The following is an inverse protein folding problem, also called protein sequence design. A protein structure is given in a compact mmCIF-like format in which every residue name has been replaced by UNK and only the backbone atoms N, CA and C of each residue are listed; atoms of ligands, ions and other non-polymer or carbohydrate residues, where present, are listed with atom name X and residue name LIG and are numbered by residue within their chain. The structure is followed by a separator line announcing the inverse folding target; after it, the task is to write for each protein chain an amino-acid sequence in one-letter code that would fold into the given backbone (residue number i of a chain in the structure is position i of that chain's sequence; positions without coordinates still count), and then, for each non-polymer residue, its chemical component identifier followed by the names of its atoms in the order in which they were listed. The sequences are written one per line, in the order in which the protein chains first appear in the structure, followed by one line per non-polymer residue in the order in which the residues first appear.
data_IF_946595521680
#
_entry.id   IF_946595521680
#
_cell.length_a   1.000
_cell.length_b   1.000
_cell.length_c   1.000
_cell.angle_alpha   90.00
_cell.angle_beta   90.00
_cell.angle_gamma   90.00
#
_symmetry.space_group_name_H-M   'P 1'
#
loop_
_entity.id
_entity.type
_entity.pdbx_description
1 polymer ?
#
# COMPACT_ATOMS: atom_id res chain seq x y z
N UNK A 1 -1.90 -28.69 -3.10
CA UNK A 1 -2.22 -27.03 -3.41
C UNK A 1 -2.20 -26.91 -4.34
N UNK A 2 -2.96 -26.14 -5.36
CA UNK A 2 -3.12 -25.49 -6.55
C UNK A 2 -1.32 -25.21 -7.17
N UNK A 3 -0.97 -25.37 -8.30
CA UNK A 3 0.26 -24.80 -8.71
C UNK A 3 0.78 -24.74 -10.09
N UNK A 4 1.44 -24.10 -10.69
CA UNK A 4 2.03 -24.23 -12.01
C UNK A 4 3.62 -23.87 -12.43
N UNK A 5 4.16 -24.89 -13.10
CA UNK A 5 5.58 -24.73 -12.89
C UNK A 5 5.91 -23.03 -13.59
N UNK A 6 7.12 -22.33 -13.04
CA UNK A 6 7.42 -21.05 -13.40
C UNK A 6 7.71 -20.75 -14.96
N UNK A 7 8.14 -21.89 -15.77
CA UNK A 7 8.12 -21.98 -16.86
C UNK A 7 7.01 -21.67 -18.12
N UNK A 8 5.98 -22.43 -17.00
CA UNK A 8 4.63 -21.94 -17.55
C UNK A 8 3.75 -20.82 -16.83
N UNK A 9 4.18 -19.98 -16.45
CA UNK A 9 3.30 -18.81 -15.58
C UNK A 9 3.00 -18.28 -16.41
N UNK A 10 3.03 -17.82 -17.82
CA UNK A 10 2.48 -16.99 -18.89
C UNK A 10 1.40 -17.66 -19.18
N UNK A 11 1.52 -18.84 -19.05
CA UNK A 11 -0.28 -19.88 -19.62
C UNK A 11 -1.33 -19.45 -18.49
N UNK A 12 -0.95 -19.52 -17.54
CA UNK A 12 -1.60 -18.77 -16.28
C UNK A 12 -1.83 -17.08 -16.78
N UNK A 13 -1.10 -16.46 -17.03
CA UNK A 13 -1.78 -15.27 -17.15
C UNK A 13 -2.36 -14.90 -18.24
N UNK A 14 -1.66 -15.65 -19.33
CA UNK A 14 -3.42 -15.81 -20.43
C UNK A 14 -4.46 -16.00 -20.56
N UNK A 15 -4.36 -17.26 -19.57
CA UNK A 15 -6.12 -17.97 -19.06
C UNK A 15 -6.99 -16.79 -18.19
N UNK A 16 -5.94 -15.97 -17.22
CA UNK A 16 -6.45 -14.76 -16.32
C UNK A 16 -6.72 -14.07 -17.69
N UNK A 17 -6.24 -13.59 -18.32
CA UNK A 17 -6.61 -12.51 -19.32
C UNK A 17 -7.95 -12.27 -20.33
N UNK A 18 -7.80 -13.68 -20.60
CA UNK A 18 -9.08 -14.04 -21.02
C UNK A 18 -10.63 -13.87 -20.84
N UNK A 19 -10.77 -13.38 -19.69
CA UNK A 19 -11.72 -13.58 -18.21
C UNK A 19 -11.95 -11.85 -17.87
N UNK A 20 -10.25 -11.60 -17.58
CA UNK A 20 -10.47 -10.45 -16.38
C UNK A 20 -9.22 -9.71 -17.32
N UNK A 21 -9.43 -8.43 -16.67
CA UNK A 21 -8.17 -7.41 -16.92
C UNK A 21 -6.85 -8.20 -16.02
N UNK A 22 -5.66 -8.39 -16.17
CA UNK A 22 -4.40 -9.13 -15.29
C UNK A 22 -3.20 -7.36 -14.94
N UNK A 23 -3.41 -7.33 -13.69
CA UNK A 23 -2.23 -6.38 -13.73
C UNK A 23 -0.45 -7.28 -12.87
N UNK A 24 0.49 -7.17 -13.16
CA UNK A 24 1.64 -8.00 -12.68
C UNK A 24 2.81 -6.65 -13.02
N UNK A 25 3.58 -6.96 -11.82
CA UNK A 25 5.12 -6.22 -11.87
C UNK A 25 5.87 -6.72 -13.31
N UNK A 26 6.03 -5.61 -13.77
CA UNK A 26 7.01 -5.20 -14.97
C UNK A 26 7.89 -4.73 -14.93
N UNK A 27 9.84 -4.96 -15.35
CA UNK A 27 10.75 -4.33 -14.94
C UNK A 27 10.38 -2.81 -15.96
N UNK A 28 10.73 -1.94 -15.75
CA UNK A 28 10.79 -0.53 -16.75
C UNK A 28 12.16 -0.29 -16.77
N UNK A 29 12.60 0.78 -17.61
CA UNK A 29 13.23 1.16 -18.37
C UNK A 29 14.59 1.79 -17.44
N UNK A 30 14.29 1.79 -16.17
CA UNK A 30 15.30 2.18 -15.01
C UNK A 30 15.76 0.82 -14.03
N UNK A 31 15.42 0.13 -14.64
CA UNK A 31 15.54 -1.22 -13.78
C UNK A 31 14.82 -1.73 -12.69
N UNK A 32 13.76 -0.76 -12.12
CA UNK A 32 12.74 -0.89 -11.37
C UNK A 32 11.44 -1.41 -11.56
N UNK A 33 10.92 -2.11 -10.86
CA UNK A 33 9.29 -2.80 -11.68
C UNK A 33 8.01 -1.60 -11.08
N UNK A 34 7.51 -1.33 -12.06
CA UNK A 34 6.25 -1.08 -11.86
C UNK A 34 5.16 -2.40 -12.00
N UNK A 35 3.57 -1.71 -11.17
CA UNK A 35 2.64 -2.53 -11.95
C UNK A 35 2.29 -2.24 -13.26
N UNK A 36 1.77 -2.93 -14.46
CA UNK A 36 1.68 -2.84 -15.76
C UNK A 36 0.22 -3.57 -15.96
N UNK A 37 -0.50 -2.96 -17.01
CA UNK A 37 -1.17 -4.20 -17.67
C UNK A 37 -0.61 -5.28 -18.33
N UNK A 38 -1.21 -6.70 -18.35
CA UNK A 38 -0.48 -7.30 -18.77
C UNK A 38 -0.90 -8.27 -20.67
N UNK A 39 -0.02 -8.16 -21.04
CA UNK A 39 -0.34 -8.03 -22.58
C UNK A 39 0.52 -9.41 -23.03
N UNK A 40 0.36 -10.19 -24.13
CA UNK A 40 0.71 -11.26 -24.55
C UNK A 40 2.13 -10.82 -24.80
N UNK A 41 3.06 -11.38 -24.16
CA UNK A 41 4.54 -11.50 -24.00
C UNK A 41 5.20 -10.36 -22.88
N UNK A 42 4.10 -9.61 -22.34
CA UNK A 42 4.72 -9.54 -21.19
C UNK A 42 5.53 -9.96 -20.21
N UNK A 43 6.48 -9.64 -19.54
CA UNK A 43 7.45 -10.51 -18.65
C UNK A 43 7.22 -9.84 -16.92
N UNK A 44 6.96 -11.60 -16.22
CA UNK A 44 6.65 -10.57 -14.66
C UNK A 44 8.56 -10.27 -14.30
N UNK A 45 8.69 -9.44 -13.49
CA UNK A 45 9.64 -9.09 -13.36
C UNK A 45 10.38 -9.73 -12.33
N UNK A 46 11.53 -9.85 -11.48
CA UNK A 46 11.85 -10.04 -10.63
C UNK A 46 12.08 -9.75 -9.42
N UNK A 47 11.78 -8.61 -9.21
CA UNK A 47 11.91 -7.11 -8.26
C UNK A 47 10.91 -8.10 -7.38
N UNK A 48 11.28 -7.56 -5.92
CA UNK A 48 10.72 -7.92 -4.62
C UNK A 48 10.04 -7.15 -4.73
N UNK A 49 9.88 -5.53 -4.82
CA UNK A 49 8.54 -4.48 -4.89
C UNK A 49 9.03 -3.72 -5.92
N UNK A 50 7.75 -2.79 -6.35
CA UNK A 50 7.18 -2.33 -7.52
C UNK A 50 7.63 -0.45 -6.33
N UNK A 51 8.05 0.12 -7.64
CA UNK A 51 8.31 2.02 -7.39
C UNK A 51 7.28 2.11 -6.44
N UNK A 52 5.74 1.90 -6.67
CA UNK A 52 4.77 2.27 -6.14
C UNK A 52 3.62 0.99 -6.01
N UNK A 53 3.06 1.42 -4.56
CA UNK A 53 2.50 0.11 -4.06
C UNK A 53 1.28 -0.51 -5.28
N UNK A 54 0.39 -1.53 -4.61
CA UNK A 54 -0.63 -2.05 -5.37
C UNK A 54 -2.06 -0.71 -4.57
N UNK A 55 -1.51 0.00 -4.27
CA UNK A 55 -2.09 1.29 -3.71
C UNK A 55 -3.13 1.89 -4.94
N UNK A 56 -2.10 1.87 -5.69
CA UNK A 56 -3.11 2.35 -7.03
C UNK A 56 -4.29 2.14 -7.90
N UNK A 57 -4.31 0.79 -7.15
CA UNK A 57 -5.57 -0.02 -7.88
C UNK A 57 -6.66 0.46 -7.48
N UNK A 58 -7.20 0.31 -5.79
CA UNK A 58 -7.75 0.54 -4.88
C UNK A 58 -8.03 2.52 -4.83
N UNK A 59 -6.66 3.25 -5.11
CA UNK A 59 -6.64 4.65 -4.47
C UNK A 59 -6.08 5.51 -5.68
N UNK A 60 -6.67 5.61 -6.83
CA UNK A 60 -5.62 5.98 -7.87
C UNK A 60 -5.30 7.76 -7.62
N UNK A 61 -4.35 8.25 -8.50
CA UNK A 61 -3.48 9.35 -8.00
C UNK A 61 -4.73 10.52 -8.50
N UNK A 62 -5.62 10.61 -9.27
CA UNK A 62 -6.38 11.15 -9.46
C UNK A 62 -7.80 10.59 -10.16
N UNK A 63 -8.46 10.87 -9.40
CA UNK A 63 -9.90 10.54 -9.41
C UNK A 63 -10.68 11.34 -9.97
N UNK A 64 -11.76 11.12 -11.06
CA UNK A 64 -13.35 12.14 -11.19
C UNK A 64 -14.17 11.75 -10.51
N UNK A 65 -14.73 12.52 -9.60
CA UNK A 65 -15.85 12.75 -8.77
C UNK A 65 -17.22 13.14 -9.07
N UNK A 66 -17.56 14.01 -9.41
CA UNK A 66 -18.56 14.47 -10.20
C UNK A 66 -18.40 15.90 -11.28
N UNK A 67 -19.55 15.41 -12.40
CA UNK A 67 -19.10 16.66 -12.74
C UNK A 67 -20.55 17.20 -12.85
N UNK A 68 -20.68 18.92 -13.20
CA UNK A 68 -21.65 19.58 -13.43
C UNK A 68 -21.64 20.12 -14.75
N UNK A 69 -22.72 19.73 -15.32
CA UNK A 69 -22.73 20.27 -17.08
C UNK A 69 -24.03 21.39 -17.17
N UNK A 70 -23.48 22.20 -17.26
CA UNK A 70 -25.04 23.22 -17.97
C UNK A 70 -25.10 23.49 -18.98
N UNK A 71 -26.28 23.35 -19.50
CA UNK A 71 -26.71 23.51 -21.31
C UNK A 71 -28.39 23.92 -21.33
N UNK A 72 -28.34 25.08 -21.45
CA UNK A 72 -29.61 26.07 -21.89
C UNK A 72 -30.42 26.19 -20.30
N UNK A 73 -29.17 26.66 -19.67
CA UNK A 73 -29.83 27.11 -17.65
C UNK A 73 -30.04 25.88 -16.97
N UNK A 74 -30.35 24.56 -17.53
CA UNK A 74 -30.39 23.43 -16.88
C UNK A 74 -28.89 22.62 -16.19
N UNK A 75 -28.87 22.40 -15.04
CA UNK A 75 -27.66 21.48 -14.15
C UNK A 75 -28.32 20.19 -14.26
N UNK A 76 -27.22 19.62 -15.30
CA UNK A 76 -27.16 17.91 -15.30
C UNK A 76 -25.76 17.06 -14.10
N UNK A 77 -26.63 16.76 -13.38
CA UNK A 77 -24.87 16.22 -12.40
C UNK A 77 -24.56 14.53 -13.72
N UNK A 78 -23.48 14.62 -13.51
CA UNK A 78 -22.83 13.14 -14.22
C UNK A 78 -21.93 12.29 -12.95
N UNK A 79 -22.14 11.85 -12.98
CA UNK A 79 -21.20 10.61 -12.01
C UNK A 79 -20.62 10.00 -12.82
N UNK A 80 -19.39 9.98 -12.59
CA UNK A 80 -18.12 9.23 -12.98
C UNK A 80 -17.78 8.02 -13.09
N UNK A 81 -18.58 7.52 -11.81
CA UNK A 81 -18.60 6.09 -11.41
C UNK A 81 -18.99 5.13 -12.48
N UNK A 82 -18.21 3.85 -13.08
CA UNK A 82 -18.63 2.97 -13.86
C UNK A 82 -18.70 1.66 -13.06
N UNK A 83 -19.76 0.49 -13.26
CA UNK A 83 -19.19 -0.51 -12.34
C UNK A 83 -18.38 -0.79 -13.20
N UNK A 84 -16.97 -1.42 -12.43
CA UNK A 84 -15.61 -1.84 -12.94
C UNK A 84 -15.76 -3.36 -13.50
N UNK A 85 -15.05 -3.66 -14.14
CA UNK A 85 -15.04 -5.22 -14.77
C UNK A 85 -14.27 -5.73 -13.51
N UNK A 86 -14.47 -7.63 -13.25
CA UNK A 86 -13.41 -7.58 -12.51
C UNK A 86 -11.98 -7.81 -13.04
N UNK A 87 -11.34 -7.88 -12.05
CA UNK A 87 -9.67 -7.12 -12.54
C UNK A 87 -8.58 -7.83 -11.19
N UNK A 88 -7.52 -8.43 -11.95
CA UNK A 88 -6.33 -9.05 -11.15
C UNK A 88 -5.54 -8.60 -10.86
N UNK A 89 -5.03 -8.03 -9.58
CA UNK A 89 -3.49 -8.05 -9.25
C UNK A 89 -2.49 -8.78 -8.99
N UNK A 90 -2.05 -9.36 -9.82
CA UNK A 90 -1.07 -10.24 -9.14
C UNK A 90 0.53 -9.78 -8.73
N UNK A 91 1.20 -10.58 -7.68
CA UNK A 91 2.31 -10.08 -7.34
C UNK A 91 2.39 -9.25 -6.49
N UNK A 92 1.43 -8.68 -5.62
CA UNK A 92 0.97 -7.86 -4.84
C UNK A 92 1.74 -8.29 -3.12
N UNK A 93 2.21 -8.06 -2.70
CA UNK A 93 3.41 -7.92 -1.35
C UNK A 93 2.25 -8.02 -0.64
N UNK A 94 3.00 -9.21 1.04
CA UNK A 94 2.24 -8.74 2.33
C UNK A 94 1.51 -7.36 2.94
N UNK A 95 2.81 -6.51 2.82
CA UNK A 95 2.68 -5.25 3.25
C UNK A 95 1.78 -3.83 2.50
N UNK A 96 1.64 -4.12 0.94
CA UNK A 96 1.11 -3.62 0.36
C UNK A 96 -0.47 -4.26 0.67
N UNK A 97 -0.65 -5.74 1.03
CA UNK A 97 -1.86 -6.49 1.06
C UNK A 97 -2.64 -5.73 2.51
N UNK A 98 -1.98 -6.02 3.35
CA UNK A 98 -2.13 -5.41 4.61
C UNK A 98 -2.34 -3.91 4.70
N UNK A 99 -2.00 -2.86 3.50
CA UNK A 99 -2.06 -1.44 3.62
C UNK A 99 -4.05 -1.55 3.03
N UNK A 100 -4.07 -2.30 2.31
CA UNK A 100 -5.82 -2.49 1.78
C UNK A 100 -7.20 -2.56 3.38
N UNK A 101 -6.40 -3.43 4.11
CA UNK A 101 -7.01 -3.66 5.86
C UNK A 101 -7.33 -1.91 6.19
N UNK A 102 -6.17 -1.54 6.24
CA UNK A 102 -5.69 0.20 7.00
C UNK A 102 -6.85 1.21 5.56
N UNK A 103 -6.72 0.98 4.85
CA UNK A 103 -7.56 1.68 3.76
C UNK A 103 -9.30 1.42 4.15
N UNK A 104 -8.87 0.20 4.49
CA UNK A 104 -11.10 -0.36 4.43
C UNK A 104 -11.82 0.32 5.95
N UNK A 105 -10.44 0.78 6.95
CA UNK A 105 -11.12 1.16 8.08
C UNK A 105 -11.56 2.70 8.03
N UNK A 106 -10.90 3.18 6.80
CA UNK A 106 -11.51 4.17 6.51
C UNK A 106 -12.30 4.70 5.61
N UNK A 107 -12.14 3.91 4.51
CA UNK A 107 -12.78 4.31 3.36
C UNK A 107 -14.43 3.42 2.83
N UNK A 108 -14.39 2.00 4.33
CA UNK A 108 -15.24 1.34 4.04
C UNK A 108 -16.24 1.24 5.73
N UNK A 109 -15.58 1.14 6.47
CA UNK A 109 -16.13 1.49 8.08
C UNK A 109 -16.44 2.58 8.79
N UNK A 110 -15.95 3.83 8.13
CA UNK A 110 -16.38 4.95 8.35
C UNK A 110 -17.30 5.73 7.59
N UNK A 111 -18.04 6.22 8.43
CA UNK A 111 -19.68 6.84 7.53
C UNK A 111 -19.23 8.74 7.37
N UNK A 112 -19.38 8.99 6.18
CA UNK A 112 -20.28 7.84 5.13
C UNK A 112 -19.01 7.10 4.17
N UNK A 113 -19.22 5.67 3.73
CA UNK A 113 -18.49 4.72 2.70
C UNK A 113 -18.17 5.65 1.54
N UNK A 114 -16.80 5.03 1.02
CA UNK A 114 -16.32 5.91 -0.24
C UNK A 114 -16.98 4.92 -1.33
N UNK A 115 -18.28 5.35 -2.16
CA UNK A 115 -18.47 4.37 -3.15
C UNK A 115 -17.17 3.96 -3.93
N UNK A 116 -16.42 4.89 -4.10
CA UNK A 116 -15.23 4.67 -5.49
C UNK A 116 -14.29 3.65 -4.94
N UNK A 117 -14.24 3.73 -3.42
CA UNK A 117 -12.87 2.87 -3.21
C UNK A 117 -13.67 1.61 -2.80
N UNK A 118 -15.01 1.52 -2.48
CA UNK A 118 -15.57 0.28 -2.65
C UNK A 118 -15.82 -0.39 -3.82
N UNK A 119 -16.10 0.28 -4.50
CA UNK A 119 -16.38 -0.12 -6.48
C UNK A 119 -15.12 -0.95 -6.47
N UNK A 120 -13.99 -0.19 -6.97
CA UNK A 120 -12.56 -1.20 -6.84
C UNK A 120 -11.93 -2.10 -5.87
N UNK A 121 -12.56 -2.07 -4.63
CA UNK A 121 -12.69 -3.46 -3.47
C UNK A 121 -13.09 -4.69 -3.93
N UNK A 122 -14.26 -4.37 -4.13
CA UNK A 122 -15.50 -5.05 -4.51
C UNK A 122 -14.88 -5.56 -5.87
N UNK A 123 -14.60 -5.36 -7.03
CA UNK A 123 -14.26 -5.86 -8.45
C UNK A 123 -12.42 -6.50 -8.52
N UNK A 124 -11.73 -6.08 -7.62
CA UNK A 124 -10.39 -6.08 -7.66
C UNK A 124 -10.22 -7.61 -6.81
N UNK A 125 -9.46 -8.40 -7.56
CA UNK A 125 -8.90 -10.17 -6.57
C UNK A 125 -7.36 -9.66 -6.89
N UNK A 126 -6.88 -9.65 -5.32
CA UNK A 126 -5.75 -9.47 -5.03
C UNK A 126 -4.88 -10.74 -4.41
N UNK A 127 -3.89 -10.81 -5.84
CA UNK A 127 -3.46 -12.31 -5.48
C UNK A 127 -1.96 -11.66 -4.87
N UNK A 128 -1.74 -12.47 -3.70
CA UNK A 128 -0.12 -12.10 -3.45
C UNK A 128 0.72 -13.02 -2.82
N UNK A 129 2.12 -12.84 -3.23
CA UNK A 129 3.06 -13.22 -3.23
C UNK A 129 4.32 -13.15 -2.30
N UNK A 130 4.50 -14.33 -2.18
CA UNK A 130 5.52 -14.24 -0.93
C UNK A 130 6.85 -13.83 -1.20
N UNK A 131 7.49 -13.21 -0.39
CA UNK A 131 8.66 -12.66 0.05
C UNK A 131 9.83 -13.49 0.06
N UNK A 132 10.63 -14.36 -0.89
CA UNK A 132 11.51 -15.33 -1.00
C UNK A 132 12.65 -14.65 -0.52
N UNK A 133 13.06 -13.31 -1.30
CA UNK A 133 14.32 -12.68 -0.79
C UNK A 133 13.87 -11.19 -0.62
N UNK A 134 13.52 -10.80 0.84
CA UNK A 134 13.15 -10.24 1.63
C UNK A 134 14.43 -9.10 1.42
N UNK A 135 13.97 -7.74 1.10
CA UNK A 135 14.94 -6.66 1.46
C UNK A 135 15.80 -6.21 2.91
N UNK A 136 17.21 -5.89 2.23
CA UNK A 136 17.29 -5.23 4.16
C UNK A 136 16.76 -4.30 4.34
N UNK A 137 16.30 -3.35 4.00
CA UNK A 137 15.39 -2.25 4.40
C UNK A 137 13.91 -2.59 4.74
N UNK A 138 13.28 -3.69 4.70
CA UNK A 138 12.16 -4.71 5.33
C UNK A 138 11.95 -4.14 6.80
N UNK A 139 10.90 -4.22 7.42
CA UNK A 139 10.58 -4.11 8.90
C UNK A 139 9.07 -4.71 9.19
N UNK A 140 8.62 -5.49 8.32
CA UNK A 140 7.17 -5.56 8.18
C UNK A 140 6.79 -6.87 9.68
N UNK A 141 7.87 -7.59 9.65
CA UNK A 141 8.11 -8.24 11.14
C UNK A 141 7.63 -7.45 12.50
N UNK A 142 8.18 -6.53 12.62
CA UNK A 142 7.87 -5.33 13.72
C UNK A 142 6.19 -5.25 13.67
N UNK A 143 5.62 -4.95 12.65
CA UNK A 143 4.36 -5.15 12.52
C UNK A 143 3.54 -6.34 12.60
N UNK A 144 3.97 -7.33 12.68
CA UNK A 144 3.26 -8.64 12.95
C UNK A 144 2.80 -9.03 11.65
N UNK A 145 3.46 -8.68 10.32
CA UNK A 145 3.12 -9.37 9.20
C UNK A 145 4.28 -10.24 8.84
N UNK A 146 3.57 -11.63 8.45
CA UNK A 146 3.92 -12.48 8.00
C UNK A 146 4.19 -12.53 6.88
N UNK A 147 5.78 -12.29 5.88
CA UNK A 147 5.97 -12.27 4.49
C UNK A 147 5.85 -13.47 3.73
N UNK A 148 5.70 -14.49 4.85
CA UNK A 148 5.98 -16.27 4.23
C UNK A 148 4.31 -16.36 4.17
N UNK A 149 3.39 -15.70 5.05
CA UNK A 149 1.73 -15.70 4.91
C UNK A 149 1.10 -14.54 4.31
N UNK A 150 1.03 -14.58 2.61
CA UNK A 150 0.87 -12.88 2.39
C UNK A 150 -0.42 -12.37 2.52
N UNK A 151 -1.50 -13.30 2.31
CA UNK A 151 -2.73 -13.21 2.98
C UNK A 151 -3.33 -12.82 1.25
N UNK A 152 -4.43 -11.32 1.57
CA UNK A 152 -5.40 -11.26 -0.03
C UNK A 152 -6.31 -12.19 -0.10
N UNK A 153 -6.91 -11.96 -1.79
CA UNK A 153 -7.73 -12.87 -1.93
C UNK A 153 -7.20 -14.57 -2.09
N UNK A 154 -5.66 -14.33 -2.66
CA UNK A 154 -5.25 -15.64 -3.20
C UNK A 154 -3.59 -15.56 -2.61
N UNK A 155 -2.97 -16.28 -1.54
CA UNK A 155 -1.30 -16.17 -1.20
C UNK A 155 -1.24 -17.06 -2.41
N UNK A 156 0.09 -16.67 -2.74
CA UNK A 156 1.08 -17.08 -3.72
C UNK A 156 2.51 -17.58 -3.06
N UNK A 157 2.89 -18.59 -3.60
CA UNK A 157 4.41 -19.17 -3.35
C UNK A 157 5.66 -19.45 -4.37
N UNK A 158 6.72 -18.55 -4.82
CA UNK A 158 7.54 -19.68 -5.98
C UNK A 158 8.76 -20.74 -4.90
N UNK A 159 8.21 -21.71 -5.21
CA UNK A 159 8.99 -22.92 -4.27
C UNK A 159 9.26 -24.44 -5.07
N UNK A 160 10.36 -24.73 -5.35
CA UNK A 160 11.15 -26.16 -5.59
C UNK A 160 10.34 -25.63 -7.53
N UNK A 161 10.59 -24.90 -8.13
CA UNK A 161 10.44 -24.22 -9.61
C UNK A 161 9.25 -24.12 -9.63
N UNK A 162 7.97 -24.20 -9.48
CA UNK A 162 6.48 -24.05 -9.51
C UNK A 162 5.99 -22.83 -8.43
N UNK A 163 4.85 -22.15 -9.01
CA UNK A 163 4.11 -21.05 -8.21
C UNK A 163 2.83 -21.89 -7.86
N UNK A 164 3.01 -22.22 -6.28
CA UNK A 164 1.77 -22.58 -5.56
C UNK A 164 0.91 -21.99 -5.26
N UNK A 165 -0.62 -21.85 -5.18
CA UNK A 165 -1.69 -21.19 -4.40
C UNK A 165 -2.50 -21.44 -3.66
N UNK A 166 -3.23 -20.63 -2.98
CA UNK A 166 -4.09 -20.75 -1.79
C UNK A 166 -5.15 -19.50 -1.89
N UNK A 167 -6.14 -20.08 -1.93
CA UNK A 167 -7.36 -19.00 -1.98
C UNK A 167 -7.59 -18.80 -0.38
N UNK A 168 -7.95 -17.75 0.17
CA UNK A 168 -8.43 -17.21 0.98
C UNK A 168 -9.19 -16.89 1.72
N UNK A 169 -10.26 -16.29 0.25
CA UNK A 169 -11.48 -16.02 0.40
C UNK A 169 -11.95 -16.65 -0.65
N UNK A 170 -13.44 -16.48 -0.45
CA UNK A 170 -14.77 -16.67 -1.69
C UNK A 170 -13.99 -16.25 -2.54
N UNK A 171 -14.05 -15.12 -2.91
CA UNK A 171 -13.79 -13.98 -3.86
C UNK A 171 -12.19 -15.04 -4.98
N UNK A 172 -11.42 -15.22 -3.52
CA UNK A 172 -10.16 -15.96 -4.40
C UNK A 172 -10.41 -17.89 -5.00
N UNK A 173 -10.90 -18.54 -4.05
CA UNK A 173 -11.63 -20.00 -4.49
C UNK A 173 -12.59 -19.48 -6.15
N UNK A 174 -13.63 -18.78 -6.37
CA UNK A 174 -13.94 -18.75 -7.70
C UNK A 174 -12.76 -18.42 -8.89
N UNK A 175 -11.98 -17.73 -8.44
CA UNK A 175 -10.62 -16.80 -8.90
C UNK A 175 -10.21 -18.16 -9.67
N UNK A 176 -9.86 -18.94 -8.76
CA UNK A 176 -9.02 -20.06 -8.63
C UNK A 176 -9.43 -21.46 -9.64
N UNK A 177 -10.51 -21.32 -9.30
CA UNK A 177 -11.47 -22.22 -10.19
C UNK A 177 -11.84 -21.97 -11.79
N UNK A 178 -12.24 -20.59 -11.40
CA UNK A 178 -12.01 -20.08 -12.98
C UNK A 178 -10.49 -19.55 -14.01
N UNK A 179 -9.37 -20.34 -13.31
CA UNK A 179 -7.92 -20.93 -14.16
C UNK A 179 -7.49 -22.57 -13.81
N UNK A 180 -8.49 -23.30 -13.68
CA UNK A 180 -7.96 -24.29 -12.60
C UNK A 180 -7.47 -25.18 -14.04
N UNK A 181 -8.09 -25.10 -14.97
CA UNK A 181 -7.31 -25.57 -16.32
C UNK A 181 -5.79 -25.51 -16.73
N UNK A 182 -5.33 -24.02 -16.25
CA UNK A 182 -4.01 -24.07 -16.23
C UNK A 182 -2.90 -24.13 -14.96
N UNK A 183 -3.79 -24.69 -13.96
CA UNK A 183 -3.32 -25.10 -12.63
C UNK A 183 -3.03 -27.05 -12.73
N UNK A 184 -2.20 -27.54 -11.59
CA UNK A 184 -2.51 -28.90 -11.30
C UNK A 184 -1.93 -28.83 -9.90
N UNK A 185 -2.37 -29.90 -9.33
CA UNK A 185 -2.13 -30.24 -7.93
C UNK A 185 -0.80 -30.79 -7.65
N UNK A 186 -0.53 -30.48 -6.88
CA UNK A 186 0.81 -30.95 -5.61
C UNK A 186 0.46 -30.79 -4.32
N UNK A 187 1.78 -31.44 -3.93
CA UNK A 187 1.78 -31.25 -2.18
C UNK A 187 2.59 -29.61 -1.72
N UNK A 188 2.16 -29.82 -0.36
CA UNK A 188 2.47 -28.70 0.08
C UNK A 188 4.21 -28.47 0.31
N UNK A 189 4.72 -29.80 0.73
CA UNK A 189 6.16 -29.28 1.31
C UNK A 189 7.07 -28.38 0.76
N UNK A 190 7.17 -28.34 -0.77
CA UNK A 190 7.90 -27.37 -0.67
C UNK A 190 7.64 -25.97 -0.40
N UNK A 191 6.23 -25.78 -0.30
CA UNK A 191 5.92 -24.28 0.44
C UNK A 191 6.27 -24.15 1.56
N UNK A 192 5.94 -24.95 2.17
CA UNK A 192 6.10 -25.64 4.51
C UNK A 192 7.94 -25.20 4.02
N UNK A 193 8.73 -25.69 3.49
CA UNK A 193 10.40 -25.07 3.12
C UNK A 193 10.42 -23.97 2.93
N UNK A 194 9.82 -23.34 1.88
CA UNK A 194 10.22 -21.99 1.45
C UNK A 194 9.49 -21.37 2.73
N UNK A 195 8.22 -21.07 3.34
CA UNK A 195 8.03 -20.61 4.09
C UNK A 195 8.78 -20.39 5.58
N UNK A 196 9.70 -21.77 6.26
CA UNK A 196 10.78 -21.52 7.08
C UNK A 196 11.86 -21.08 6.56
N UNK A 197 12.20 -20.93 5.21
CA UNK A 197 13.24 -20.18 4.73
C UNK A 197 13.40 -18.72 4.33
N UNK A 198 12.12 -18.30 4.15
CA UNK A 198 11.51 -16.51 4.02
C UNK A 198 11.69 -16.19 5.87
N UNK A 199 11.09 -16.94 6.47
CA UNK A 199 10.85 -16.62 8.28
C UNK A 199 12.58 -16.70 8.84
N UNK A 200 13.28 -17.54 8.15
CA UNK A 200 15.00 -17.41 8.58
C UNK A 200 15.52 -16.15 8.19
N UNK A 201 15.20 -16.20 7.22
CA UNK A 201 15.88 -14.46 6.35
C UNK A 201 15.02 -13.27 7.07
N UNK A 202 14.00 -12.97 7.21
CA UNK A 202 13.49 -12.50 8.10
C UNK A 202 14.06 -11.78 9.19
N UNK A 203 14.40 -12.87 9.89
CA UNK A 203 15.11 -13.10 10.92
C UNK A 203 16.32 -12.22 11.48
N UNK A 204 17.12 -12.41 10.44
CA UNK A 204 18.58 -11.70 10.13
C UNK A 204 18.26 -10.56 9.48
N UNK A 205 17.33 -9.47 9.02
CA UNK A 205 17.00 -8.91 9.23
C UNK A 205 17.38 -7.46 10.19
N UNK A 206 18.23 -6.29 9.78
CA UNK A 206 18.59 -5.38 10.43
C UNK A 206 17.56 -4.65 11.00
N UNK A 207 16.02 -4.72 11.04
CA UNK A 207 15.22 -4.10 11.31
C UNK A 207 14.01 -4.99 11.95
N UNK A 208 14.71 -6.08 12.14
CA UNK A 208 13.32 -7.21 11.91
C UNK A 208 13.03 -7.19 13.31
N UNK A 209 13.22 -6.26 14.62
CA UNK A 209 12.80 -6.37 15.93
C UNK A 209 12.74 -4.76 16.51
N UNK A 210 12.49 -4.03 15.55
CA UNK A 210 11.76 -2.78 15.89
C UNK A 210 10.99 -2.65 16.82
N UNK A 211 11.73 -1.86 18.29
CA UNK A 211 11.21 -1.25 19.38
C UNK A 211 9.91 -0.49 18.92
N UNK A 212 8.17 -1.14 19.19
CA UNK A 212 7.55 -0.23 19.12
C UNK A 212 6.54 0.55 20.17
N UNK A 213 7.14 -0.27 21.56
CA UNK A 213 6.41 -0.17 22.60
C UNK A 213 6.30 1.51 23.54
N UNK A 214 7.09 2.28 22.92
CA UNK A 214 7.02 3.71 23.02
C UNK A 214 5.63 4.59 22.58
N UNK A 215 5.50 4.00 21.42
CA UNK A 215 4.21 4.19 20.66
C UNK A 215 3.01 3.85 21.01
N UNK A 216 2.97 2.38 21.81
CA UNK A 216 1.43 1.86 21.89
C UNK A 216 1.27 2.58 23.64
N UNK A 217 2.26 2.87 24.19
CA UNK A 217 1.36 2.79 25.65
C UNK A 217 1.82 4.68 26.60
N UNK A 218 2.84 5.28 25.66
CA UNK A 218 3.00 6.56 25.68
C UNK A 218 1.94 7.60 25.60
N UNK A 219 1.45 8.65 26.49
CA UNK A 219 0.76 9.91 26.06
C UNK A 219 0.85 10.58 24.92
N UNK A 220 -0.01 10.54 23.94
CA UNK A 220 -0.05 11.60 22.74
C UNK A 220 0.71 12.84 22.95
N UNK A 221 0.50 13.49 23.60
CA UNK A 221 1.09 15.19 24.21
C UNK A 221 2.29 15.06 24.13
N UNK A 222 3.19 13.60 25.08
CA UNK A 222 4.18 13.69 25.50
C UNK A 222 5.28 13.10 24.13
N UNK A 223 3.95 12.02 23.22
CA UNK A 223 5.12 12.06 22.40
C UNK A 223 5.56 13.53 21.31
N UNK A 224 4.40 14.33 21.15
CA UNK A 224 3.50 15.59 20.31
C UNK A 224 4.77 16.29 20.80
N UNK A 225 4.95 16.44 21.95
CA UNK A 225 5.80 17.50 22.44
C UNK A 225 7.16 17.33 22.54
N UNK A 226 7.88 16.27 21.85
CA UNK A 226 8.88 15.82 22.03
C UNK A 226 10.05 16.45 21.75
N UNK A 227 10.74 17.21 22.07
CA UNK A 227 12.25 17.59 21.48
C UNK A 227 12.80 17.47 20.53
N UNK A 228 13.39 15.87 20.52
CA UNK A 228 13.65 15.12 19.18
C UNK A 228 13.07 15.72 17.69
N UNK A 229 11.83 16.02 17.93
CA UNK A 229 11.18 16.58 16.51
C UNK A 229 12.12 17.81 16.12
N UNK A 230 12.69 18.28 16.88
CA UNK A 230 13.50 19.45 15.71
C UNK A 230 14.80 18.74 15.11
N UNK A 231 15.23 18.27 16.06
CA UNK A 231 16.74 17.51 14.85
C UNK A 231 16.47 16.37 13.75
N UNK A 232 15.28 16.12 14.15
CA UNK A 232 14.94 14.89 13.57
C UNK A 232 14.19 15.62 11.86
N UNK A 233 13.75 16.47 11.97
CA UNK A 233 13.41 17.30 11.10
C UNK A 233 13.76 18.10 10.36
N UNK A 234 15.24 18.89 10.70
CA UNK A 234 16.51 19.13 10.17
C UNK A 234 16.74 19.12 8.70
N UNK A 235 17.22 17.72 8.88
CA UNK A 235 17.11 17.01 7.36
C UNK A 235 16.66 17.19 6.31
N UNK A 236 14.87 17.10 6.59
CA UNK A 236 13.88 16.78 5.84
C UNK A 236 13.95 17.60 5.09
N UNK A 237 13.58 17.32 3.43
CA UNK A 237 13.64 18.39 2.45
C UNK A 237 12.32 18.70 2.23
N UNK A 238 11.59 18.07 2.93
CA UNK A 238 9.49 18.64 2.26
C UNK A 238 9.04 17.98 1.11
N UNK A 239 9.91 17.26 0.37
CA UNK A 239 9.40 16.80 -0.68
C UNK A 239 8.44 15.54 -1.22
N UNK A 240 7.84 15.14 -0.11
CA UNK A 240 6.58 14.73 -0.14
C UNK A 240 6.85 12.65 -0.37
N UNK A 241 8.16 12.19 -1.54
CA UNK A 241 8.47 11.17 -2.03
C UNK A 241 8.03 10.09 -1.25
N UNK A 242 8.19 10.40 0.21
CA UNK A 242 7.64 9.03 0.88
C UNK A 242 6.39 8.79 1.21
N UNK A 243 5.63 9.81 0.96
CA UNK A 243 3.75 9.68 1.29
C UNK A 243 3.39 8.58 0.00
N UNK A 244 4.26 9.22 -0.94
CA UNK A 244 3.78 8.84 -2.45
C UNK A 244 4.23 7.60 -2.53
N UNK A 245 5.03 7.33 -2.52
CA UNK A 245 5.86 5.43 -2.24
C UNK A 245 5.19 4.51 -1.46
N UNK A 246 4.28 5.12 0.02
CA UNK A 246 3.94 4.29 0.64
C UNK A 246 2.57 3.93 0.61
N UNK A 247 2.01 2.86 0.80
CA UNK A 247 0.99 1.64 0.36
C UNK A 247 -0.06 2.26 1.48
N UNK A 248 0.25 2.73 2.61
CA UNK A 248 -1.14 3.42 3.64
C UNK A 248 -1.09 4.41 3.72
N UNK A 249 -0.32 5.22 3.03
CA UNK A 249 -0.49 6.83 2.48
C UNK A 249 -1.71 7.04 1.91
N UNK A 250 -2.73 7.91 2.37
CA UNK A 250 -4.29 7.58 1.89
C UNK A 250 -5.11 9.72 1.71
N UNK A 251 -3.68 10.59 1.81
CA UNK A 251 -3.97 11.59 1.79
C UNK A 251 -4.40 12.40 -0.13
N UNK A 252 -5.23 12.89 0.17
CA UNK A 252 -5.51 13.95 -1.17
C UNK A 252 -6.30 15.46 -0.95
N UNK A 253 -6.05 15.66 -2.04
CA UNK A 253 -7.06 16.84 -2.15
C UNK A 253 -8.20 16.90 -2.99
N UNK A 254 -9.66 17.83 -2.82
CA UNK A 254 -9.87 17.77 -3.90
C UNK A 254 -10.18 19.17 -5.02
N UNK A 255 -10.23 19.05 -5.88
CA UNK A 255 -10.32 20.16 -6.62
C UNK A 255 -11.48 20.44 -7.60
N UNK A 256 -11.73 21.19 -7.90
CA UNK A 256 -13.07 22.06 -9.24
C UNK A 256 -11.84 22.76 -10.60
N UNK A 257 -12.36 22.02 -11.46
CA UNK A 257 -12.11 22.86 -12.82
C UNK A 257 -13.24 22.88 -13.45
N UNK A 258 -13.19 24.48 -14.03
CA UNK A 258 -13.94 25.00 -15.26
C UNK A 258 -13.64 23.62 -16.29
N UNK A 259 -14.73 23.55 -17.07
CA UNK A 259 -14.68 22.98 -18.28
C UNK A 259 -15.43 23.78 -19.36
N UNK A 260 -15.30 25.22 -19.19
CA UNK A 260 -16.03 26.03 -20.28
C UNK A 260 -17.81 25.70 -20.32
N UNK A 261 -18.41 24.46 -19.91
CA UNK A 261 -19.70 24.13 -19.88
C UNK A 261 -20.40 23.97 -18.82
N UNK A 262 -19.46 24.01 -17.48
CA UNK A 262 -19.56 23.85 -15.94
C UNK A 262 -18.97 23.09 -15.63
N UNK A 263 -18.63 22.13 -14.68
CA UNK A 263 -17.78 21.78 -13.29
C UNK A 263 -17.08 20.41 -13.72
N UNK A 264 -16.05 20.04 -13.40
CA UNK A 264 -15.36 18.64 -13.26
C UNK A 264 -14.71 18.67 -11.27
N UNK A 265 -15.39 17.87 -10.84
CA UNK A 265 -14.53 17.85 -9.53
C UNK A 265 -13.65 16.42 -9.61
N UNK A 266 -12.18 16.67 -9.23
CA UNK A 266 -11.20 15.42 -9.08
C UNK A 266 -10.91 15.94 -7.57
N UNK A 267 -10.46 14.15 -7.06
CA UNK A 267 -9.57 13.88 -6.14
C UNK A 267 -8.36 13.78 -6.41
N UNK A 268 -7.09 14.19 -6.17
CA UNK A 268 -6.35 13.46 -6.48
C UNK A 268 -5.47 13.51 -4.96
N UNK A 269 -4.51 12.73 -5.15
CA UNK A 269 -3.56 12.42 -4.31
C UNK A 269 -2.46 13.77 -3.51
N UNK A 270 -2.89 14.04 -2.23
CA UNK A 270 -1.47 14.85 -1.92
C UNK A 270 -1.20 14.51 -0.31
N UNK A 271 -0.14 15.36 0.22
CA UNK A 271 0.45 14.95 1.41
C UNK A 271 0.35 15.67 2.38
N UNK A 272 0.16 15.41 3.84
CA UNK A 272 -0.07 15.45 5.03
C UNK A 272 1.64 16.51 5.08
N UNK A 273 2.66 16.46 4.40
CA UNK A 273 3.82 17.12 4.90
C UNK A 273 3.86 18.52 3.57
N UNK A 274 3.11 18.93 2.96
CA UNK A 274 3.13 19.68 2.03
C UNK A 274 2.41 21.11 2.82
N UNK A 275 2.60 22.28 2.75
CA UNK A 275 1.84 23.43 3.28
C UNK A 275 0.22 23.87 3.01
N UNK A 276 0.66 23.45 1.68
CA UNK A 276 -1.44 23.68 1.31
C UNK A 276 -2.43 22.94 1.83
N UNK A 277 -1.63 21.29 1.90
CA UNK A 277 -3.00 20.59 2.40
C UNK A 277 -3.42 21.05 3.56
N UNK A 278 -2.98 21.68 4.78
CA UNK A 278 -3.86 22.45 5.98
C UNK A 278 -3.78 23.93 5.46
N UNK A 279 -3.98 24.49 4.61
CA UNK A 279 -3.80 25.93 4.82
C UNK A 279 -5.28 26.33 4.77
N UNK A 280 -5.91 26.42 5.65
CA UNK A 280 -7.37 26.94 5.89
C UNK A 280 -7.54 28.52 5.60
N UNK A 281 -8.45 29.17 5.58
CA UNK A 281 -8.59 30.75 4.65
C UNK A 281 -8.14 31.62 5.77
N UNK A 282 -7.84 31.55 7.17
CA UNK A 282 -7.24 32.80 7.98
C UNK A 282 -6.21 32.13 8.74
N UNK A 283 -5.61 30.42 8.33
CA UNK A 283 -3.90 30.19 8.58
C UNK A 283 -3.91 28.89 8.33
N UNK A 284 -2.44 28.45 8.83
CA UNK A 284 -1.82 27.49 8.51
C UNK A 284 -1.50 26.53 9.89
N UNK A 285 -2.23 25.68 10.26
CA UNK A 285 -1.53 24.79 11.67
C UNK A 285 -0.32 24.34 11.78
N UNK A 286 0.21 24.16 10.76
CA UNK A 286 1.65 23.66 10.93
C UNK A 286 2.37 24.22 9.66
N UNK A 287 2.96 25.19 10.53
CA UNK A 287 3.56 26.49 10.00
C UNK A 287 5.03 26.14 9.45
N UNK A 288 5.55 25.55 10.19
CA UNK A 288 6.97 25.27 9.74
C UNK A 288 7.28 23.21 9.39
N UNK A 289 8.47 23.29 8.93
CA UNK A 289 8.57 21.80 8.10
C UNK A 289 8.97 21.18 9.30
N UNK A 290 9.01 21.47 10.56
CA UNK A 290 8.61 20.21 11.61
C UNK A 290 7.58 19.98 12.05
N UNK A 291 6.72 20.80 12.21
CA UNK A 291 5.20 20.41 12.14
C UNK A 291 4.18 19.28 11.28
N UNK A 292 4.78 19.91 9.70
CA UNK A 292 4.50 19.17 9.05
C UNK A 292 5.37 17.46 9.05
N UNK A 293 6.61 17.67 9.17
CA UNK A 293 7.22 16.12 8.96
C UNK A 293 6.84 15.77 10.34
N UNK A 294 7.15 15.92 11.74
CA UNK A 294 5.99 15.23 12.76
C UNK A 294 4.70 14.87 12.25
N UNK A 295 3.83 15.41 11.25
CA UNK A 295 2.48 14.88 11.41
C UNK A 295 2.22 13.47 11.02
N UNK A 296 3.53 13.25 9.87
CA UNK A 296 3.47 12.21 8.98
C UNK A 296 3.77 11.19 9.99
N UNK A 297 4.76 11.16 10.80
CA UNK A 297 5.50 10.08 11.83
C UNK A 297 4.10 9.84 12.97
N UNK A 298 3.68 10.70 13.31
CA UNK A 298 2.17 10.90 14.36
C UNK A 298 1.65 10.25 13.90
N UNK A 299 0.78 10.51 12.75
CA UNK A 299 0.06 9.64 11.91
C UNK A 299 0.36 8.63 11.76
N UNK A 300 1.28 7.56 11.32
CA UNK A 300 1.38 6.52 10.90
C UNK A 300 1.88 6.04 12.77
N UNK A 301 2.36 6.20 13.67
CA UNK A 301 2.38 5.50 14.61
C UNK A 301 1.67 6.46 15.85
N UNK A 302 1.21 6.89 15.96
CA UNK A 302 0.00 7.49 17.51
C UNK A 302 -1.73 7.50 17.31
N UNK A 303 -1.89 8.73 16.12
CA UNK A 303 -2.84 9.13 15.78
C UNK A 303 -4.49 7.61 15.49
N UNK A 304 -3.10 6.80 14.09
CA UNK A 304 -4.02 6.48 13.57
C UNK A 304 -4.10 4.95 14.03
N UNK A 305 -3.19 4.42 15.33
CA UNK A 305 -3.61 3.53 16.31
C UNK A 305 -4.38 3.98 17.25
N UNK A 306 -4.73 5.12 17.69
CA UNK A 306 -5.11 5.91 18.46
C UNK A 306 -6.97 5.05 18.16
N UNK A 307 -7.41 5.71 17.09
CA UNK A 307 -8.57 5.90 16.36
C UNK A 307 -8.81 4.21 15.98
N UNK A 308 -7.90 3.48 15.34
CA UNK A 308 -8.13 2.07 15.12
C UNK A 308 -7.64 0.99 15.71
N UNK A 309 -8.18 0.91 16.84
CA UNK A 309 -7.85 -0.31 17.83
C UNK A 309 -6.73 -0.83 17.63
N UNK A 310 -5.54 -0.25 17.93
CA UNK A 310 -3.67 0.06 18.10
C UNK A 310 -3.57 -0.95 16.66
N UNK A 311 -4.13 -0.48 15.82
CA UNK A 311 -3.40 -0.80 14.48
C UNK A 311 -2.62 0.18 14.05
N UNK A 312 -1.29 -0.12 13.63
CA UNK A 312 -0.80 1.14 12.85
C UNK A 312 -0.15 1.36 11.48
N UNK A 313 -0.60 2.49 11.29
CA UNK A 313 -0.56 2.61 10.05
C UNK A 313 0.43 2.26 8.84
N UNK A 314 1.68 2.14 9.95
CA UNK A 314 2.71 1.38 9.03
C UNK A 314 2.72 0.65 9.03
N UNK A 315 3.39 -0.28 7.61
CA UNK A 315 3.50 -1.70 7.10
C UNK A 315 4.87 -2.60 7.42
N UNK A 316 5.97 -1.62 7.20
CA UNK A 316 7.75 -2.13 7.77
C UNK A 316 7.53 -2.38 5.99
N UNK A 317 6.80 -2.16 5.21
CA UNK A 317 7.40 -2.20 3.37
C UNK A 317 8.75 -1.81 3.14
N UNK A 318 9.44 -0.85 3.74
CA UNK A 318 11.04 -0.28 3.38
C UNK A 318 10.38 0.77 2.62
N UNK A 319 9.61 1.01 1.41
CA UNK A 319 10.24 2.17 0.03
C UNK A 319 10.57 3.07 0.65
N UNK A 320 9.97 3.64 2.04
CA UNK A 320 10.37 5.02 2.16
C UNK A 320 11.55 5.52 2.58
N UNK A 321 12.13 4.24 3.22
CA UNK A 321 13.96 4.11 3.12
C UNK A 321 14.64 4.04 2.32
N UNK A 322 13.81 3.31 1.10
CA UNK A 322 14.63 3.24 -0.02
C UNK A 322 14.59 4.46 -0.94
N UNK A 323 13.46 5.22 -1.47
CA UNK A 323 13.21 6.31 -1.30
C UNK A 323 13.74 7.28 -1.36
N UNK A 324 14.22 8.11 -0.22
CA UNK A 324 14.63 9.45 0.79
C UNK A 324 15.66 9.25 -0.04
N UNK A 325 15.69 11.08 -0.79
CA UNK A 325 17.35 11.13 -1.16
C UNK A 325 18.32 11.51 0.28
N UNK A 326 18.01 11.89 1.12
CA UNK A 326 18.86 11.98 2.53
C UNK A 326 18.21 11.04 3.36
N UNK A 327 18.06 10.39 3.03
CA UNK A 327 18.05 8.78 3.79
C UNK A 327 16.98 8.92 5.24
N UNK A 328 16.42 9.78 5.67
CA UNK A 328 15.55 10.03 6.74
C UNK A 328 14.33 9.14 6.41
N UNK A 329 13.83 8.54 7.11
CA UNK A 329 13.01 7.55 7.67
C UNK A 329 12.17 7.46 8.69
N UNK A 330 11.24 6.27 8.44
CA UNK A 330 10.62 6.67 10.42
C UNK A 330 11.45 4.83 11.05
N UNK A 331 12.49 4.14 10.89
CA UNK A 331 13.15 3.45 11.10
C UNK A 331 14.08 4.97 12.54
N UNK A 332 14.67 5.46 11.61
CA UNK A 332 15.28 6.98 12.50
C UNK A 332 14.66 7.17 13.54
N UNK A 333 13.23 7.51 13.15
CA UNK A 333 12.04 8.40 13.98
C UNK A 333 12.22 7.33 15.62
N UNK A 334 11.58 6.28 14.98
CA UNK A 334 11.87 5.08 16.23
C UNK A 334 12.96 4.73 17.11
N UNK A 335 14.20 4.65 16.15
CA UNK A 335 14.94 4.65 17.63
C UNK A 335 15.24 5.83 18.24
N UNK A 336 15.25 7.19 17.86
CA UNK A 336 15.62 8.34 17.81
C UNK A 336 14.26 8.81 19.35
N UNK A 337 13.41 8.16 19.39
CA UNK A 337 12.40 7.99 19.92
C UNK A 337 12.78 7.32 21.42
N UNK A 338 13.39 5.57 21.15
CA UNK A 338 13.58 5.03 22.10
C UNK A 338 14.93 5.40 22.77
N UNK A 339 15.77 6.20 22.29
CA UNK A 339 16.76 6.69 22.65
C UNK A 339 16.83 7.74 23.32
N UNK A 340 15.47 8.75 23.34
CA UNK A 340 15.14 9.77 23.76
C UNK A 340 14.85 9.72 25.40
N UNK A 341 15.15 10.18 26.48
CA UNK A 341 14.52 10.54 27.49
C UNK A 341 13.54 11.17 27.69
N UNK A 342 12.03 10.51 27.71
CA UNK A 342 10.48 11.38 27.05
C UNK A 342 10.59 11.74 28.80
N UNK A 343 10.77 11.28 30.02
CA UNK A 343 10.14 11.53 30.91
C UNK A 343 8.50 10.60 31.05
N UNK A 344 9.08 9.47 31.70
CA UNK A 344 8.02 8.64 32.24
C UNK A 344 8.58 8.21 33.17
N UNK A 345 7.12 7.71 34.01
CA UNK A 345 7.39 7.43 35.85
C UNK A 345 7.74 6.10 36.02
#
# INVERSE_FOLDING_TARGET
MLSVSKDKIDSLFEAIAKTKTLYLPVDNASGKANFEKWQKGTKLSGALKTVRSAKDFFFPKTEKMVGYKIEDGNITVQDPRKELEDFVVFGVRACDAKAFDIFDKVYLEMTPTDSYYKNRRDHGIIVTLACSEPDKNCFCSSYDLDAANPAGDVSAWLAGGDYYFNANSDKGKKFLDSVKSALKEKDAAAVDAEKKAIKAKIEKLPFAHLDLSKFKDMPMMTLFNAPVWEKLSESCLGCGTCTYVCPSCMCFDVRDYDTGHGIEQSRTWDSCMYSDFTQMAAANPRLTQKERFRQRFMHKLVYYPMAHEKLFMCVGCGRCLDSCPIHMNIVKVIKAFNEADLGGK
#
